data_IF_932429162590
#
_entry.id   IF_932429162590
#
_cell.length_a   1.000
_cell.length_b   1.000
_cell.length_c   1.000
_cell.angle_alpha   90.00
_cell.angle_beta   90.00
_cell.angle_gamma   90.00
#
_symmetry.space_group_name_H-M   'P 1'
#
loop_
_entity.id
_entity.type
_entity.pdbx_description
1 polymer ?
#
# COMPACT_ATOMS: atom_id res chain seq x y z
N UNK A 1 23.49 -2.25 19.79
CA UNK A 1 24.17 -2.49 18.27
C UNK A 1 22.34 -2.49 17.33
N UNK A 2 22.06 -3.59 17.97
CA UNK A 2 20.57 -3.84 18.02
C UNK A 2 19.63 -2.70 17.79
N UNK A 3 19.58 -1.75 18.44
CA UNK A 3 19.25 -0.62 18.62
C UNK A 3 18.42 0.54 17.86
N UNK A 4 19.84 0.62 17.13
CA UNK A 4 19.96 1.62 15.97
C UNK A 4 19.62 1.02 14.69
N UNK A 5 19.56 -0.35 14.35
CA UNK A 5 19.05 -1.21 13.08
C UNK A 5 18.04 -1.21 13.62
N UNK A 6 17.25 -1.56 14.42
CA UNK A 6 15.93 -1.06 14.84
C UNK A 6 14.73 0.09 14.16
N UNK A 7 15.68 1.49 14.66
CA UNK A 7 15.34 2.30 14.70
C UNK A 7 15.66 2.94 13.29
N UNK A 8 16.57 2.59 12.78
CA UNK A 8 16.24 2.68 11.04
C UNK A 8 15.52 2.44 10.57
N UNK A 9 15.21 0.83 10.51
CA UNK A 9 13.94 0.38 9.80
C UNK A 9 12.77 0.10 10.57
N UNK A 10 12.75 1.15 11.77
CA UNK A 10 11.15 1.93 12.17
C UNK A 10 10.52 2.96 10.81
N UNK A 11 12.02 3.75 10.94
CA UNK A 11 12.00 5.50 9.91
C UNK A 11 11.85 4.75 8.60
N UNK A 12 12.72 3.62 8.06
CA UNK A 12 11.78 3.28 6.68
C UNK A 12 10.31 2.65 6.59
N UNK A 13 9.62 1.65 7.54
CA UNK A 13 8.90 1.55 7.55
C UNK A 13 7.95 2.40 8.03
N UNK A 14 8.26 3.40 8.67
CA UNK A 14 7.17 4.87 9.04
C UNK A 14 6.90 5.48 7.29
N UNK A 15 7.84 5.57 6.59
CA UNK A 15 7.81 5.58 5.19
C UNK A 15 6.71 4.75 4.43
N UNK A 16 6.20 4.08 4.66
CA UNK A 16 5.61 2.44 3.51
C UNK A 16 4.14 2.49 4.47
N UNK A 17 2.86 2.86 3.49
CA UNK A 17 1.68 2.35 3.68
C UNK A 17 1.24 0.83 3.15
N UNK A 18 0.64 -0.03 3.81
CA UNK A 18 0.33 -1.68 3.81
C UNK A 18 -0.71 -1.47 3.41
N UNK A 19 -1.12 -2.20 2.51
CA UNK A 19 -2.39 -2.50 2.11
C UNK A 19 -2.71 -3.79 2.20
N UNK A 20 -3.97 -4.25 2.40
CA UNK A 20 -4.03 -5.80 3.12
C UNK A 20 -5.55 -6.02 2.40
N UNK A 21 -5.64 -7.54 1.89
CA UNK A 21 -6.78 -7.95 0.96
C UNK A 21 -6.74 -7.84 -0.30
N UNK A 22 -6.17 -6.59 -1.04
CA UNK A 22 -5.63 -6.94 -2.44
C UNK A 22 -5.66 -8.32 -3.18
N UNK A 23 -6.62 -8.27 -3.88
CA UNK A 23 -6.67 -9.83 -4.69
C UNK A 23 -5.80 -9.76 -5.84
N UNK A 24 -5.01 -10.92 -5.66
CA UNK A 24 -4.08 -11.48 -6.63
C UNK A 24 -4.12 -11.89 -7.94
N UNK A 25 -3.59 -11.60 -9.25
CA UNK A 25 -3.98 -11.85 -10.41
C UNK A 25 -2.58 -12.45 -11.15
N UNK A 26 -2.16 -13.24 -11.97
CA UNK A 26 -1.10 -13.62 -12.05
C UNK A 26 -0.42 -12.60 -13.10
N UNK A 27 -1.15 -11.90 -14.18
CA UNK A 27 -0.90 -10.93 -14.61
C UNK A 27 -1.05 -9.50 -14.63
N UNK A 28 -0.71 -9.12 -13.07
CA UNK A 28 -1.08 -7.56 -12.56
C UNK A 28 -0.13 -6.90 -12.69
N UNK A 29 -0.20 -5.37 -13.11
CA UNK A 29 0.75 -4.76 -13.04
C UNK A 29 0.24 -3.75 -11.72
N UNK A 30 1.10 -4.23 -10.76
CA UNK A 30 0.69 -3.89 -9.23
C UNK A 30 0.73 -2.19 -8.86
N UNK A 31 1.15 -1.54 -9.83
CA UNK A 31 1.39 -0.12 -9.84
C UNK A 31 0.26 0.59 -10.31
N UNK A 32 -0.56 -0.06 -11.17
CA UNK A 32 -1.69 0.21 -11.96
C UNK A 32 -2.59 -0.28 -11.07
N UNK A 33 -2.84 -1.38 -10.55
CA UNK A 33 -3.81 -1.78 -9.77
C UNK A 33 -4.00 -0.54 -8.55
N UNK A 34 -3.07 -0.47 -8.24
CA UNK A 34 -3.15 0.24 -6.88
C UNK A 34 -3.11 1.89 -7.62
N UNK A 35 -2.77 2.50 -8.13
CA UNK A 35 -3.29 3.84 -8.85
C UNK A 35 -4.85 3.62 -8.91
N UNK A 36 -5.67 2.69 -9.46
CA UNK A 36 -6.83 2.53 -10.17
C UNK A 36 -7.54 2.85 -8.51
N UNK A 37 -7.00 2.07 -7.48
CA UNK A 37 -7.43 2.01 -6.17
C UNK A 37 -7.17 3.56 -5.78
N UNK A 38 -6.26 3.96 -6.07
CA UNK A 38 -5.56 5.18 -5.34
C UNK A 38 -6.78 6.23 -6.03
N UNK A 39 -7.10 6.18 -7.07
CA UNK A 39 -7.93 7.29 -8.32
C UNK A 39 -9.53 7.53 -7.05
N UNK A 40 -9.72 6.13 -7.08
CA UNK A 40 -11.16 6.31 -6.57
C UNK A 40 -11.16 7.28 -5.21
N UNK A 41 -10.24 7.37 -4.56
CA UNK A 41 -10.31 7.79 -2.61
C UNK A 41 -9.90 9.34 -3.32
N UNK A 42 -8.58 9.63 -4.36
CA UNK A 42 -8.30 10.93 -4.12
C UNK A 42 -8.59 11.66 -5.16
N UNK A 43 -10.35 11.27 -6.29
CA UNK A 43 -10.65 11.71 -6.98
C UNK A 43 -10.01 12.53 -8.15
N UNK A 44 -8.58 12.12 -8.35
CA UNK A 44 -7.37 12.45 -8.94
C UNK A 44 -6.80 11.75 -10.46
N UNK A 45 -6.58 11.99 -11.17
CA UNK A 45 -5.81 11.29 -12.63
C UNK A 45 -4.78 10.57 -12.23
N UNK A 46 -5.32 9.33 -12.77
CA UNK A 46 -4.31 8.39 -12.90
C UNK A 46 -2.96 8.59 -13.13
N UNK A 47 -2.54 9.17 -13.71
CA UNK A 47 -0.92 9.69 -14.24
C UNK A 47 -0.40 10.24 -13.51
N UNK A 48 -0.86 11.52 -12.66
CA UNK A 48 -0.83 11.76 -11.19
C UNK A 48 -0.46 11.29 -10.22
N UNK A 49 -0.82 10.09 -9.69
CA UNK A 49 -0.88 9.35 -8.76
C UNK A 49 -0.02 8.49 -9.45
N UNK A 50 0.84 8.05 -10.65
CA UNK A 50 1.61 6.78 -10.88
C UNK A 50 2.66 8.17 -10.72
N UNK A 51 3.04 9.54 -10.90
CA UNK A 51 3.85 10.02 -10.58
C UNK A 51 4.53 9.92 -9.04
N UNK A 52 3.47 9.99 -8.32
CA UNK A 52 3.70 9.94 -6.88
C UNK A 52 4.13 8.49 -5.82
N UNK A 53 3.96 7.70 -6.87
CA UNK A 53 3.85 6.18 -6.28
C UNK A 53 5.50 6.17 -6.97
N UNK A 54 6.23 5.74 -5.89
CA UNK A 54 8.04 5.78 -5.92
C UNK A 54 8.69 4.03 -5.76
N UNK A 55 7.79 3.03 -4.90
CA UNK A 55 8.06 1.67 -4.89
C UNK A 55 6.70 1.03 -4.43
N UNK A 56 6.51 0.09 -5.43
CA UNK A 56 5.02 -0.72 -4.94
C UNK A 56 5.30 -2.22 -5.08
N UNK A 57 5.71 -2.91 -3.58
CA UNK A 57 5.87 -4.32 -4.13
C UNK A 57 4.86 -5.56 -3.12
N UNK A 58 4.94 -6.77 -3.21
CA UNK A 58 4.17 -6.94 -2.65
C UNK A 58 5.15 -8.15 -1.60
N UNK A 59 4.84 -8.16 -0.43
CA UNK A 59 5.24 -8.35 0.71
C UNK A 59 5.16 -10.02 0.62
N UNK A 60 5.93 -11.12 0.39
CA UNK A 60 5.85 -12.67 0.87
C UNK A 60 6.51 -12.70 2.07
N UNK A 61 5.11 -13.11 3.11
CA UNK A 61 5.21 -13.74 4.37
C UNK A 61 5.26 -14.97 4.32
N UNK A 62 6.11 -15.55 5.32
CA UNK A 62 5.84 -17.19 5.28
C UNK A 62 4.64 -17.67 5.79
N UNK A 63 3.82 -17.09 6.67
CA UNK A 63 2.25 -16.96 6.85
C UNK A 63 1.38 -17.00 5.37
N UNK A 64 1.37 -15.84 4.65
CA UNK A 64 -0.03 -15.81 3.28
C UNK A 64 0.89 -17.07 2.48
N UNK A 65 2.10 -17.93 2.25
CA UNK A 65 2.40 -18.45 1.55
C UNK A 65 1.64 -19.94 2.09
N UNK A 66 1.58 -20.25 3.52
CA UNK A 66 1.13 -21.40 4.34
C UNK A 66 -0.18 -21.45 3.90
N UNK A 67 -0.87 -20.21 4.38
CA UNK A 67 -2.52 -20.02 4.79
C UNK A 67 -3.53 -19.71 3.33
N UNK A 68 -2.16 -19.56 2.19
CA UNK A 68 -2.98 -18.91 0.99
C UNK A 68 -3.71 -17.49 0.70
N UNK A 69 -3.24 -16.92 2.00
CA UNK A 69 -3.83 -15.39 1.92
C UNK A 69 -3.34 -14.23 1.23
N UNK A 70 -4.05 -13.94 0.75
CA UNK A 70 -3.54 -12.53 -0.32
C UNK A 70 -2.45 -11.62 0.55
N UNK A 71 -1.35 -11.63 -0.29
CA UNK A 71 0.03 -10.86 0.10
C UNK A 71 -0.29 -9.55 0.24
N UNK A 72 0.46 -8.73 1.06
CA UNK A 72 0.32 -7.80 1.78
C UNK A 72 0.82 -6.75 0.35
N UNK A 73 0.33 -5.57 -0.12
CA UNK A 73 1.23 -4.32 -1.01
C UNK A 73 1.61 -3.34 -0.03
N UNK A 74 3.07 -3.30 -0.41
CA UNK A 74 3.64 -1.76 0.36
C UNK A 74 4.33 -1.13 -0.53
N UNK A 75 3.51 0.01 -0.51
CA UNK A 75 3.72 1.20 -1.28
C UNK A 75 4.51 2.61 -0.27
N UNK A 76 5.79 2.92 -1.04
CA UNK A 76 6.46 4.20 -0.76
C UNK A 76 5.71 5.41 -1.54
N UNK A 77 5.41 6.34 -1.46
CA UNK A 77 5.18 7.35 -2.02
C UNK A 77 6.35 8.63 -1.98
N UNK A 78 6.66 9.15 -3.34
CA UNK A 78 7.63 10.33 -3.37
C UNK A 78 7.20 11.19 -2.38
N UNK A 79 6.58 11.57 -1.66
CA UNK A 79 5.47 12.78 -1.22
C UNK A 79 5.20 11.97 0.26
N UNK A 80 5.92 12.08 1.13
CA UNK A 80 5.54 12.13 2.75
C UNK A 80 4.01 12.51 3.33
N UNK A 81 3.52 13.82 2.60
CA UNK A 81 2.75 14.59 2.96
C UNK A 81 1.23 14.16 2.12
N UNK A 82 1.66 13.07 1.15
CA UNK A 82 0.34 12.77 -0.09
C UNK A 82 0.48 11.96 0.96
N UNK A 83 0.97 10.73 1.17
CA UNK A 83 1.27 9.34 2.51
C UNK A 83 0.24 9.94 3.37
N UNK A 84 0.34 10.73 3.97
CA UNK A 84 -0.33 10.95 5.35
C UNK A 84 -1.64 11.19 5.12
N UNK A 85 -2.16 12.36 3.95
CA UNK A 85 -3.26 13.19 3.53
C UNK A 85 -4.29 11.51 3.06
N UNK A 86 -3.64 10.92 2.40
CA UNK A 86 -4.11 9.44 1.84
C UNK A 86 -4.49 8.29 3.33
N UNK A 87 -3.54 8.42 4.39
CA UNK A 87 -3.93 7.90 5.31
C UNK A 87 -5.09 8.46 6.13
N UNK A 88 -4.89 9.64 6.28
CA UNK A 88 -6.24 9.74 7.19
C UNK A 88 -7.68 9.54 6.45
N UNK A 89 -7.94 9.95 4.93
CA UNK A 89 -8.70 9.95 4.39
C UNK A 89 -9.21 8.00 4.45
N UNK A 90 -8.25 7.30 4.14
CA UNK A 90 -8.44 5.81 4.71
C UNK A 90 -8.73 5.26 6.30
N UNK A 91 -8.34 6.11 6.97
CA UNK A 91 -8.84 6.01 8.09
C UNK A 91 -10.59 6.43 8.14
N UNK A 92 -11.23 7.10 7.69
CA UNK A 92 -12.34 7.62 7.77
C UNK A 92 -13.27 7.08 6.56
N UNK A 93 -13.10 6.68 5.64
CA UNK A 93 -13.44 5.77 4.76
C UNK A 93 -13.23 4.66 4.11
N UNK A 94 -13.75 3.43 4.53
CA UNK A 94 -14.03 2.22 4.23
C UNK A 94 -13.93 1.49 2.84
N UNK A 95 -12.72 1.54 1.82
CA UNK A 95 -12.72 0.92 0.61
C UNK A 95 -12.91 -0.13 0.13
N UNK A 96 -13.88 -0.54 -0.66
CA UNK A 96 -13.99 -1.49 -1.50
C UNK A 96 -13.60 -1.56 -2.66
N UNK A 97 -12.45 -2.62 -2.68
CA UNK A 97 -12.31 -3.11 -3.92
C UNK A 97 -12.59 -4.24 -5.03
N UNK A 98 -13.06 -4.66 -5.96
CA UNK A 98 -14.02 -6.22 -6.48
C UNK A 98 -14.55 -6.46 -5.28
N UNK A 99 -15.15 -6.05 -4.62
CA UNK A 99 -16.25 -7.06 -3.24
C UNK A 99 -15.45 -6.78 -1.81
N UNK A 100 -14.15 -6.57 -2.01
CA UNK A 100 -13.51 -6.71 -0.69
C UNK A 100 -12.89 -5.67 -0.38
N UNK A 101 -13.37 -5.55 1.31
CA UNK A 101 -12.61 -4.65 1.74
C UNK A 101 -10.99 -4.08 1.92
N UNK A 102 -10.44 -3.35 1.73
CA UNK A 102 -8.55 -3.09 1.72
C UNK A 102 -9.21 -2.71 2.88
N UNK A 103 -8.28 -3.01 3.84
CA UNK A 103 -7.23 -2.59 4.80
C UNK A 103 -6.11 -1.78 4.97
N UNK A 104 -6.05 -0.55 5.50
CA UNK A 104 -4.84 0.47 5.38
C UNK A 104 -4.00 0.23 6.44
N UNK A 105 -2.86 -0.08 6.69
CA UNK A 105 -1.68 0.10 8.10
C UNK A 105 -0.60 1.10 8.06
N UNK A 106 -0.42 1.28 8.84
CA UNK A 106 1.16 2.28 8.53
C UNK A 106 1.88 1.17 8.90
#
# INVERSE_FOLDING_TARGET
MEDSLVYLEMDKAATYLRFQNIVESKEEDLEHVMAEILVEVLERDKDEILKELDEVYRVSTNYARRYKCPREVYIRFARRKVRDIIYKILRDETIKYKDKEITVLK
#
